data_IF_372138170263
#
_entry.id   IF_372138170263
#
_cell.length_a   1.000
_cell.length_b   1.000
_cell.length_c   1.000
_cell.angle_alpha   90.00
_cell.angle_beta   90.00
_cell.angle_gamma   90.00
#
_symmetry.space_group_name_H-M   'P 1'
#
loop_
_entity.id
_entity.type
_entity.pdbx_description
1 polymer ?
#
# COMPACT_ATOMS: atom_id res chain seq x y z
N UNK A 1 7.44 3.87 -1.06
CA UNK A 1 6.10 4.68 -0.20
C UNK A 1 5.70 3.30 1.24
N UNK A 2 5.76 4.07 2.44
CA UNK A 2 5.02 2.92 3.48
C UNK A 2 3.50 3.37 3.88
N UNK A 3 2.87 2.02 3.78
CA UNK A 3 1.40 2.40 3.99
C UNK A 3 1.06 1.63 5.18
N UNK A 4 0.12 2.72 6.07
CA UNK A 4 -0.16 2.08 7.32
C UNK A 4 -1.62 1.97 7.74
N UNK A 5 -2.01 1.34 9.08
CA UNK A 5 -3.56 1.25 9.08
C UNK A 5 -4.51 0.07 8.10
N UNK A 6 -3.52 -0.76 7.32
CA UNK A 6 -3.82 -1.27 6.30
C UNK A 6 -5.31 -2.72 7.36
N UNK A 7 -6.24 -2.55 6.34
CA UNK A 7 -7.27 -3.63 6.86
C UNK A 7 -6.54 -5.07 6.60
N UNK A 8 -6.89 -6.26 7.03
CA UNK A 8 -6.54 -7.61 7.03
C UNK A 8 -6.70 -8.09 5.85
N UNK A 9 -8.00 -7.74 4.92
CA UNK A 9 -8.51 -7.96 3.72
C UNK A 9 -7.61 -7.75 2.81
N UNK A 10 -6.64 -6.25 3.14
CA UNK A 10 -5.76 -6.26 1.85
C UNK A 10 -4.63 -6.99 1.74
N UNK A 11 -3.95 -7.66 0.51
CA UNK A 11 -3.14 -8.35 0.13
C UNK A 11 -1.89 -7.36 -0.55
N UNK A 12 -1.06 -8.17 -1.38
CA UNK A 12 0.03 -7.58 -1.73
C UNK A 12 -0.51 -6.93 -3.06
N UNK A 13 -1.49 -7.91 -3.90
CA UNK A 13 -2.42 -7.80 -5.01
C UNK A 13 -3.25 -6.24 -5.16
N UNK A 14 -3.95 -6.35 -3.95
CA UNK A 14 -5.08 -5.12 -3.46
C UNK A 14 -4.00 -3.79 -3.57
N UNK A 15 -2.89 -3.95 -2.91
CA UNK A 15 -1.72 -2.79 -2.56
C UNK A 15 -1.51 -2.13 -3.65
N UNK A 16 -0.87 -3.29 -4.55
CA UNK A 16 -0.24 -2.60 -6.08
C UNK A 16 -1.51 -2.21 -6.55
N UNK A 17 -2.27 -2.58 -6.72
CA UNK A 17 -3.82 -2.27 -7.89
C UNK A 17 -3.76 -0.76 -7.37
N UNK A 18 -4.37 -0.47 -6.20
CA UNK A 18 -4.65 0.43 -5.42
C UNK A 18 -3.63 1.87 -5.87
N UNK A 19 -1.70 1.44 -5.44
CA UNK A 19 -1.27 2.58 -6.03
C UNK A 19 -0.86 2.81 -7.31
N UNK A 20 -1.06 1.70 -8.34
CA UNK A 20 -0.80 1.37 -9.89
C UNK A 20 -1.95 2.79 -10.42
N UNK A 21 -2.77 2.98 -9.61
CA UNK A 21 -4.06 3.83 -10.26
C UNK A 21 -2.73 5.45 -10.54
N UNK A 22 -1.87 5.35 -9.12
CA UNK A 22 -1.47 6.94 -9.38
C UNK A 22 0.04 7.21 -10.08
N UNK A 23 0.77 6.07 -10.54
CA UNK A 23 1.43 5.82 -11.18
C UNK A 23 2.46 4.33 -11.54
N UNK A 24 3.53 4.58 -11.75
CA UNK A 24 4.23 3.26 -11.73
C UNK A 24 4.99 2.21 -11.43
N UNK A 25 4.07 1.57 -10.24
CA UNK A 25 4.08 0.55 -9.15
C UNK A 25 5.24 -0.41 -9.52
N UNK A 26 6.30 -0.26 -9.02
CA UNK A 26 7.45 -1.89 -9.43
C UNK A 26 7.65 -2.91 -8.44
N UNK A 27 6.65 -2.38 -7.10
CA UNK A 27 6.91 -3.74 -6.23
C UNK A 27 6.09 -3.12 -4.98
N UNK A 28 4.82 -4.23 -4.55
CA UNK A 28 4.05 -3.97 -3.58
C UNK A 28 4.07 -5.06 -2.43
N UNK A 29 3.88 -5.14 -1.61
CA UNK A 29 4.20 -5.50 0.04
C UNK A 29 3.29 -5.16 0.92
N UNK A 30 2.46 -6.40 1.77
CA UNK A 30 1.93 -6.25 3.00
C UNK A 30 2.76 -7.14 3.95
N UNK A 31 3.32 -6.14 4.97
CA UNK A 31 4.40 -7.26 6.19
C UNK A 31 3.11 -7.88 6.91
N UNK A 32 3.15 -8.84 6.54
CA UNK A 32 2.80 -10.22 7.67
C UNK A 32 3.67 -11.14 8.37
N UNK A 33 3.25 -11.19 9.77
CA UNK A 33 3.64 -12.22 10.62
C UNK A 33 4.07 -13.84 10.51
N UNK A 34 5.24 -14.05 10.25
CA UNK A 34 5.82 -15.03 9.82
C UNK A 34 5.12 -16.23 10.23
N UNK A 35 5.32 -16.46 11.48
CA UNK A 35 4.39 -17.57 12.49
C UNK A 35 3.05 -17.69 12.00
N UNK A 36 2.44 -16.59 11.81
CA UNK A 36 0.36 -16.61 12.15
C UNK A 36 0.48 -16.15 10.18
N UNK A 37 0.57 -15.71 10.13
CA UNK A 37 0.18 -15.33 8.61
C UNK A 37 -0.32 -14.33 8.60
N UNK A 38 -1.02 -13.62 9.23
CA UNK A 38 -1.72 -12.43 10.10
C UNK A 38 -1.18 -11.25 9.40
N UNK A 39 -2.04 -9.96 8.34
CA UNK A 39 -1.36 -8.90 8.48
C UNK A 39 -0.94 -8.34 9.66
N UNK A 40 0.35 -7.51 9.37
CA UNK A 40 0.83 -6.46 10.48
C UNK A 40 -0.09 -5.18 10.81
N UNK A 41 -1.23 -4.94 9.52
CA UNK A 41 -2.00 -3.38 9.32
C UNK A 41 -0.62 -2.55 8.43
N UNK A 42 0.32 -2.79 7.85
CA UNK A 42 1.18 -2.14 7.49
C UNK A 42 1.88 -2.69 5.99
N UNK A 43 1.93 -1.94 4.78
CA UNK A 43 2.92 -2.18 3.72
C UNK A 43 3.66 -1.46 3.30
N UNK A 44 4.44 -1.74 2.31
CA UNK A 44 4.93 -1.30 1.68
C UNK A 44 5.04 -1.22 -0.57
N UNK A 45 4.76 0.29 -0.74
CA UNK A 45 4.99 0.31 -2.11
C UNK A 45 5.87 0.88 -2.63
N UNK A 46 6.62 0.24 -3.62
CA UNK A 46 7.29 1.05 -4.93
C UNK A 46 7.54 1.52 -6.06
N UNK A 47 7.67 2.92 -6.29
CA UNK A 47 7.32 3.35 -7.62
C UNK A 47 8.64 2.92 -8.16
N UNK A 48 8.40 2.75 -9.60
CA UNK A 48 9.66 3.35 -10.89
C UNK A 48 10.01 4.96 -10.61
N UNK A 49 9.12 5.58 -10.54
CA UNK A 49 9.33 7.73 -10.58
C UNK A 49 9.32 8.09 -8.91
N UNK A 50 10.38 8.73 -8.45
CA UNK A 50 9.90 9.46 -7.72
C UNK A 50 9.22 10.37 -7.58
N UNK A 51 9.03 11.11 -8.22
CA UNK A 51 7.88 11.86 -8.91
C UNK A 51 6.50 11.82 -9.05
N UNK A 52 6.36 10.35 -8.95
CA UNK A 52 5.16 10.03 -9.30
C UNK A 52 4.72 9.12 -7.31
N UNK A 53 6.26 8.74 -6.66
CA UNK A 53 5.64 8.35 -5.41
C UNK A 53 5.53 9.68 -4.94
N UNK A 54 5.87 11.14 -4.65
CA UNK A 54 5.79 11.97 -3.91
C UNK A 54 4.50 12.58 -3.99
N UNK A 55 4.09 12.66 -5.13
CA UNK A 55 2.56 12.75 -6.02
C UNK A 55 1.35 11.85 -5.06
N UNK A 56 1.47 10.83 -4.94
CA UNK A 56 1.08 9.51 -4.45
C UNK A 56 0.96 9.78 -2.87
N UNK A 57 1.72 10.44 -2.36
CA UNK A 57 1.92 10.45 -0.73
C UNK A 57 1.18 11.47 -0.56
N UNK A 58 0.88 12.50 -1.56
CA UNK A 58 0.08 13.81 -1.47
C UNK A 58 -1.05 13.44 -1.59
N UNK A 59 -1.74 12.42 -2.44
CA UNK A 59 -3.31 12.50 -2.54
C UNK A 59 -3.46 11.58 -1.92
N UNK A 60 -3.13 10.61 -1.66
CA UNK A 60 -3.38 8.90 -1.36
C UNK A 60 -3.65 9.53 0.66
N UNK A 61 -2.86 9.79 1.27
CA UNK A 61 -2.88 9.98 2.51
C UNK A 61 -4.17 10.61 2.98
N UNK A 62 -4.82 9.13 3.76
CA UNK A 62 -6.49 9.60 4.35
C UNK A 62 -7.44 9.18 3.21
N UNK A 63 -6.95 8.60 1.82
CA UNK A 63 -8.00 7.74 1.16
C UNK A 63 -8.42 6.40 1.86
N UNK A 64 -9.10 6.12 1.19
CA UNK A 64 -10.03 4.11 2.14
C UNK A 64 -9.25 3.64 1.18
N UNK A 65 -8.54 2.47 1.78
CA UNK A 65 -8.28 1.27 1.16
C UNK A 65 -8.92 0.09 1.69
N UNK A 66 -9.77 -0.41 1.00
CA UNK A 66 -10.57 -1.34 2.00
C UNK A 66 -11.93 -0.83 3.00
N UNK A 67 -11.84 -1.48 3.99
CA UNK A 67 -12.74 -0.78 5.13
C UNK A 67 -11.93 0.60 5.53
N UNK A 68 -10.82 0.52 5.68
CA UNK A 68 -10.05 1.13 6.64
C UNK A 68 -9.40 2.53 5.75
N UNK A 69 -8.89 3.80 6.27
CA UNK A 69 -8.27 4.36 5.40
C UNK A 69 -7.07 4.57 5.32
N UNK A 70 -5.70 5.06 5.03
CA UNK A 70 -4.51 4.77 4.65
C UNK A 70 -3.97 6.20 4.54
#
# INVERSE_FOLDING_TARGET
IFVSNLSDEVDNQVLFQAFSTYGTVSEAYVIRDKKTGRSRGHGFAAFRDRAEAEKTLSSMNGERLGSRAI
#
